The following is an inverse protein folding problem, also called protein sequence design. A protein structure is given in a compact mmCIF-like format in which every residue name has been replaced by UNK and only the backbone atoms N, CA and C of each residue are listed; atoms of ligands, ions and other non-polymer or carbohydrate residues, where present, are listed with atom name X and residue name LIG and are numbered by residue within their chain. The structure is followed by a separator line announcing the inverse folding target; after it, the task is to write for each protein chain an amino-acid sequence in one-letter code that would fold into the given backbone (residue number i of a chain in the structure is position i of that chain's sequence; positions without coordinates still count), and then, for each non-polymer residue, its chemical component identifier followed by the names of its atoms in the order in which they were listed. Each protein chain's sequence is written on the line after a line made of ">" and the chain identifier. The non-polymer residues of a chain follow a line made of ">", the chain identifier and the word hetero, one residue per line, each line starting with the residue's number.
data_IF_315442386716
#
_entry.id   IF_315442386716
#
_cell.length_a   1.000
_cell.length_b   1.000
_cell.length_c   1.000
_cell.angle_alpha   90.00
_cell.angle_beta   90.00
_cell.angle_gamma   90.00
#
_symmetry.space_group_name_H-M   'P 1'
#
loop_
_entity.id
_entity.type
_entity.pdbx_description
1 polymer ?
#
# COMPACT_ATOMS: atom_id res chain seq x y z
N UNK A 1 41.45 36.33 -54.38
CA UNK A 1 40.66 35.25 -53.91
C UNK A 1 40.94 34.52 -52.78
N UNK A 2 40.26 34.83 -51.94
CA UNK A 2 40.40 33.85 -50.78
C UNK A 2 39.34 33.99 -49.69
N UNK A 3 39.12 32.93 -49.68
CA UNK A 3 37.74 32.39 -48.73
C UNK A 3 38.29 32.74 -47.11
N UNK A 4 37.50 33.58 -46.42
CA UNK A 4 37.53 33.89 -45.36
C UNK A 4 36.25 32.54 -44.38
N UNK A 5 36.93 31.71 -43.54
CA UNK A 5 35.97 31.00 -42.36
C UNK A 5 35.72 32.29 -41.41
N UNK A 6 34.22 32.51 -40.90
CA UNK A 6 33.76 33.00 -40.17
C UNK A 6 33.60 31.64 -39.37
N UNK A 7 33.97 32.12 -37.79
CA UNK A 7 33.79 31.26 -36.35
C UNK A 7 32.81 32.03 -35.88
N UNK A 8 31.72 31.37 -35.78
CA UNK A 8 30.56 31.86 -34.82
C UNK A 8 31.08 31.84 -33.49
N UNK A 9 31.39 32.42 -32.83
CA UNK A 9 31.25 32.40 -31.20
C UNK A 9 29.74 32.64 -30.21
N UNK A 10 29.43 31.76 -30.05
CA UNK A 10 28.14 32.23 -29.52
C UNK A 10 28.05 32.84 -27.95
N UNK A 11 27.73 33.58 -27.79
CA UNK A 11 28.30 34.23 -26.50
C UNK A 11 26.59 34.13 -25.74
N UNK A 12 27.27 33.30 -24.49
CA UNK A 12 26.39 33.08 -23.73
C UNK A 12 25.44 34.19 -22.77
N UNK A 13 24.30 34.45 -23.14
CA UNK A 13 24.40 35.89 -22.27
C UNK A 13 23.97 35.29 -20.80
N UNK A 14 24.31 35.82 -19.81
CA UNK A 14 24.56 36.18 -18.56
C UNK A 14 23.40 36.93 -18.12
N UNK A 15 21.99 36.02 -17.16
CA UNK A 15 20.86 36.98 -17.19
C UNK A 15 21.35 37.51 -15.80
N UNK A 16 20.78 39.30 -15.66
CA UNK A 16 21.73 39.76 -14.66
C UNK A 16 21.13 40.06 -13.36
N UNK A 17 19.99 38.71 -13.07
CA UNK A 17 19.38 39.07 -12.20
C UNK A 17 19.44 37.66 -10.84
N UNK A 18 20.92 36.88 -11.33
CA UNK A 18 20.99 35.87 -10.34
C UNK A 18 22.05 36.10 -9.51
N UNK A 19 21.59 35.54 -8.12
CA UNK A 19 22.74 35.97 -7.13
C UNK A 19 23.95 34.89 -7.18
N UNK A 20 25.42 35.49 -6.59
CA UNK A 20 26.18 34.04 -7.08
C UNK A 20 26.35 33.08 -6.22
N UNK A 21 25.39 32.72 -5.06
CA UNK A 21 24.69 31.70 -4.53
C UNK A 21 23.98 31.09 -5.39
N UNK A 22 23.14 31.54 -5.91
CA UNK A 22 22.15 30.97 -7.33
C UNK A 22 22.62 30.50 -8.30
N UNK A 23 23.98 31.05 -8.72
CA UNK A 23 24.84 30.56 -9.93
C UNK A 23 25.38 29.09 -9.61
N UNK A 24 26.27 29.37 -8.00
CA UNK A 24 26.95 28.21 -7.51
C UNK A 24 25.67 26.24 -7.46
N UNK A 25 24.67 26.85 -6.95
CA UNK A 25 23.57 25.85 -6.99
C UNK A 25 23.13 25.41 -8.11
N UNK A 26 23.19 26.30 -9.25
CA UNK A 26 22.67 25.80 -10.33
C UNK A 26 23.80 25.13 -11.56
N UNK A 27 25.38 25.78 -10.87
CA UNK A 27 25.99 24.83 -11.48
C UNK A 27 26.60 23.36 -10.67
N UNK A 28 26.03 23.78 -9.87
CA UNK A 28 26.30 22.39 -8.44
C UNK A 28 24.95 21.20 -9.26
N UNK A 29 24.08 21.65 -9.74
CA UNK A 29 22.57 20.87 -10.20
C UNK A 29 23.02 20.45 -11.43
N UNK A 30 23.87 20.96 -11.95
CA UNK A 30 23.92 20.97 -13.66
C UNK A 30 25.09 19.45 -13.45
N UNK A 31 26.05 19.79 -12.82
CA UNK A 31 26.79 18.90 -12.51
C UNK A 31 26.68 18.03 -12.30
N UNK A 32 25.56 17.48 -11.04
CA UNK A 32 24.75 16.30 -10.53
C UNK A 32 23.68 15.70 -11.53
N UNK A 33 23.04 16.15 -12.36
CA UNK A 33 21.92 15.51 -12.91
C UNK A 33 22.42 15.14 -14.54
N UNK A 34 24.14 15.99 -14.91
CA UNK A 34 24.74 15.42 -16.17
C UNK A 34 25.74 14.23 -15.93
N UNK A 35 25.77 14.42 -14.65
CA UNK A 35 26.50 12.48 -14.47
C UNK A 35 25.65 11.77 -14.16
N UNK A 36 24.69 11.52 -13.79
CA UNK A 36 24.02 10.18 -13.23
C UNK A 36 23.14 9.65 -14.44
N UNK A 37 23.19 10.69 -15.81
CA UNK A 37 21.69 10.45 -16.82
C UNK A 37 22.97 9.88 -17.85
N UNK A 38 24.14 10.74 -18.42
CA UNK A 38 24.96 10.62 -19.22
C UNK A 38 25.57 9.35 -19.49
N UNK A 39 26.11 8.83 -18.34
CA UNK A 39 27.49 7.87 -18.53
C UNK A 39 26.60 6.64 -18.66
N UNK A 40 24.82 6.09 -18.22
CA UNK A 40 23.78 5.31 -18.83
C UNK A 40 23.33 5.07 -20.33
N UNK A 41 23.83 6.50 -20.77
CA UNK A 41 23.22 6.62 -22.37
C UNK A 41 24.47 6.22 -23.44
N UNK A 42 25.94 5.92 -22.86
CA UNK A 42 26.93 5.52 -23.79
C UNK A 42 27.27 4.29 -23.93
N UNK A 43 26.56 3.09 -23.48
CA UNK A 43 26.83 2.02 -23.79
C UNK A 43 25.49 1.18 -24.26
N UNK A 44 25.28 1.54 -25.60
CA UNK A 44 24.51 -0.06 -26.77
C UNK A 44 23.13 0.50 -26.20
N UNK A 45 22.80 1.08 -27.79
CA UNK A 45 21.08 1.27 -27.73
C UNK A 45 20.06 -0.39 -27.86
N UNK A 46 20.43 -0.54 -26.72
CA UNK A 46 19.12 -1.67 -26.49
C UNK A 46 17.75 -0.67 -26.27
N UNK A 47 17.25 -0.48 -27.51
CA UNK A 47 15.97 -0.15 -27.43
C UNK A 47 15.24 -1.05 -26.71
N UNK A 48 15.00 -0.22 -25.39
CA UNK A 48 13.99 -1.02 -24.45
C UNK A 48 12.89 -1.78 -25.35
N UNK A 49 12.50 -2.69 -25.36
CA UNK A 49 11.28 -3.39 -25.77
C UNK A 49 10.31 -2.47 -25.18
N UNK A 50 9.10 -1.35 -26.22
CA UNK A 50 8.03 -1.34 -25.58
C UNK A 50 7.58 -2.25 -24.65
N UNK A 51 6.63 -1.92 -23.66
CA UNK A 51 6.18 -2.08 -22.36
C UNK A 51 5.06 -3.47 -22.94
N UNK A 52 5.72 -4.69 -22.43
CA UNK A 52 5.08 -6.47 -23.22
C UNK A 52 3.51 -5.66 -22.19
N UNK A 53 3.32 -5.24 -23.82
CA UNK A 53 1.42 -5.59 -23.51
C UNK A 53 1.21 -7.13 -23.07
N UNK A 54 1.08 -6.99 -22.13
CA UNK A 54 0.43 -8.66 -21.54
C UNK A 54 -1.02 -8.72 -22.65
N UNK A 55 -1.33 -9.88 -22.99
CA UNK A 55 -1.81 -9.95 -23.82
C UNK A 55 -3.65 -10.53 -22.81
N UNK A 56 -4.25 -10.22 -23.14
CA UNK A 56 -6.21 -10.13 -22.09
C UNK A 56 -5.68 -11.50 -21.59
N UNK A 57 -5.51 -12.36 -22.00
CA UNK A 57 -5.73 -14.07 -21.88
C UNK A 57 -4.47 -14.04 -20.65
N UNK A 58 -3.07 -13.58 -20.42
CA UNK A 58 -2.21 -13.51 -19.93
C UNK A 58 -2.91 -12.66 -18.18
N UNK A 59 -3.73 -11.49 -18.49
CA UNK A 59 -3.65 -11.09 -17.43
C UNK A 59 -5.06 -12.04 -16.86
N UNK A 60 -5.41 -12.86 -17.17
CA UNK A 60 -6.84 -13.73 -16.85
C UNK A 60 -6.19 -14.50 -15.91
N UNK A 61 -4.81 -14.49 -15.47
CA UNK A 61 -4.34 -15.41 -13.99
C UNK A 61 -5.68 -15.54 -12.87
N UNK A 62 -6.01 -16.97 -13.18
CA UNK A 62 -7.21 -17.49 -12.38
C UNK A 62 -6.20 -17.01 -10.67
N UNK A 63 -6.53 -15.72 -9.88
CA UNK A 63 -5.97 -15.22 -9.23
C UNK A 63 -6.03 -16.10 -7.65
N UNK A 64 -7.10 -16.88 -7.63
CA UNK A 64 -6.96 -17.24 -6.05
C UNK A 64 -6.85 -18.77 -5.82
N UNK A 65 -6.85 -19.37 -7.34
CA UNK A 65 -5.52 -20.68 -6.85
C UNK A 65 -4.05 -20.74 -7.27
N UNK A 66 -3.87 -19.35 -7.54
CA UNK A 66 -2.10 -18.88 -7.32
C UNK A 66 -1.67 -18.16 -6.00
N UNK A 67 -2.74 -17.18 -5.66
CA UNK A 67 -2.28 -16.67 -4.41
C UNK A 67 -2.05 -18.18 -3.53
N UNK A 68 -3.25 -18.68 -3.45
CA UNK A 68 -3.04 -19.81 -2.04
C UNK A 68 -1.52 -20.82 -2.63
N UNK A 69 -1.30 -21.29 -3.81
CA UNK A 69 -0.62 -22.03 -4.30
C UNK A 69 0.94 -21.63 -3.49
N UNK A 70 0.73 -20.15 -3.09
CA UNK A 70 2.30 -19.77 -2.51
C UNK A 70 2.03 -19.80 -0.97
N UNK A 71 1.53 -20.38 -0.61
CA UNK A 71 1.04 -19.79 1.12
C UNK A 71 0.59 -21.02 1.48
N UNK A 72 0.90 -21.61 2.67
CA UNK A 72 -0.06 -22.09 3.81
C UNK A 72 -0.88 -21.85 4.54
N UNK A 73 -1.64 -22.12 5.45
CA UNK A 73 -2.13 -21.45 6.60
C UNK A 73 -1.74 -22.53 7.72
N UNK A 74 -1.89 -22.04 8.81
CA UNK A 74 -1.80 -22.53 10.07
C UNK A 74 -2.48 -21.84 11.51
N UNK A 75 -3.24 -22.54 12.26
CA UNK A 75 -4.52 -22.07 13.13
C UNK A 75 -3.31 -21.22 14.13
N UNK A 76 -2.43 -21.19 14.60
CA UNK A 76 -2.26 -20.79 15.25
C UNK A 76 -0.87 -19.48 15.13
N UNK A 77 -0.77 -19.42 14.02
CA UNK A 77 0.20 -18.34 13.43
C UNK A 77 0.04 -17.81 12.18
N UNK A 78 -1.18 -18.34 11.55
CA UNK A 78 -1.61 -16.95 10.34
C UNK A 78 -1.24 -17.74 9.50
N UNK A 79 -0.99 -16.69 7.93
CA UNK A 79 -1.03 -17.18 6.36
C UNK A 79 0.83 -17.18 6.34
N UNK A 80 1.53 -18.43 5.63
CA UNK A 80 2.61 -18.44 5.51
C UNK A 80 3.38 -18.75 4.51
N UNK A 81 4.19 -17.85 4.02
CA UNK A 81 5.08 -17.77 2.38
C UNK A 81 5.63 -19.47 2.57
N UNK A 82 5.40 -20.17 1.48
CA UNK A 82 6.38 -21.32 1.10
C UNK A 82 6.74 -21.25 -0.75
N UNK A 83 6.77 -20.17 -1.10
CA UNK A 83 7.23 -20.22 -2.17
C UNK A 83 8.89 -20.09 -2.45
N UNK A 84 9.24 -20.78 -2.46
CA UNK A 84 10.58 -21.57 -2.66
C UNK A 84 10.88 -20.17 -3.21
N UNK A 85 10.94 -19.84 -4.72
CA UNK A 85 11.83 -18.55 -5.26
C UNK A 85 11.78 -17.73 -4.43
N UNK A 86 11.01 -17.13 -3.77
CA UNK A 86 10.75 -16.01 -2.89
C UNK A 86 11.59 -15.96 -1.94
N UNK A 87 11.57 -17.49 -0.79
CA UNK A 87 12.26 -17.18 0.46
C UNK A 87 13.54 -17.39 0.26
N UNK A 88 14.11 -18.07 -1.51
CA UNK A 88 15.48 -18.18 -1.68
C UNK A 88 16.11 -16.72 -1.91
N UNK A 89 15.44 -15.77 -2.69
CA UNK A 89 15.49 -14.37 -2.82
C UNK A 89 15.80 -13.56 -2.23
N UNK A 90 14.97 -13.65 -0.85
CA UNK A 90 14.95 -13.06 0.43
C UNK A 90 16.38 -13.92 1.24
N UNK A 91 16.60 -14.58 1.28
CA UNK A 91 18.01 -15.04 1.79
C UNK A 91 18.79 -14.27 2.11
N UNK A 92 19.27 -14.44 3.65
CA UNK A 92 20.64 -13.43 3.73
C UNK A 92 20.29 -11.80 3.56
N UNK A 93 19.19 -11.58 3.37
CA UNK A 93 18.98 -9.93 2.73
C UNK A 93 18.82 -9.26 4.32
N UNK A 94 18.74 -9.78 5.41
CA UNK A 94 18.40 -9.44 7.00
C UNK A 94 20.27 -9.23 6.98
N UNK A 95 21.01 -10.30 6.77
CA UNK A 95 22.33 -10.16 7.06
C UNK A 95 23.20 -8.80 6.55
N UNK A 96 22.89 -8.64 5.42
CA UNK A 96 22.83 -7.48 4.80
C UNK A 96 22.61 -5.95 4.98
N UNK A 97 21.18 -6.34 5.62
CA UNK A 97 20.71 -4.45 6.13
C UNK A 97 21.26 -4.78 7.30
N UNK A 98 21.67 -5.94 8.10
CA UNK A 98 22.24 -5.51 9.50
C UNK A 98 23.92 -4.91 9.14
N UNK A 99 24.52 -5.50 8.42
CA UNK A 99 25.79 -4.73 8.51
C UNK A 99 25.77 -3.80 7.38
N UNK A 100 24.56 -3.00 6.88
CA UNK A 100 24.84 -1.58 6.42
C UNK A 100 24.09 -0.56 7.46
N UNK A 101 23.35 -1.44 8.25
CA UNK A 101 22.73 -0.81 9.54
C UNK A 101 24.25 -0.40 10.46
N UNK A 102 24.97 -1.47 10.80
CA UNK A 102 26.26 -0.97 11.91
C UNK A 102 27.00 -0.28 11.42
N UNK A 103 27.38 -0.35 10.01
CA UNK A 103 28.39 0.87 9.52
C UNK A 103 28.07 2.26 9.64
N UNK A 104 26.53 2.59 9.31
CA UNK A 104 25.59 3.98 9.27
C UNK A 104 26.15 4.12 10.75
N UNK A 105 25.63 3.33 11.90
CA UNK A 105 25.34 3.34 13.13
C UNK A 105 27.26 4.35 13.64
N UNK A 106 28.21 3.54 13.06
CA UNK A 106 29.80 3.50 13.50
C UNK A 106 29.84 4.69 12.68
N UNK A 107 29.11 5.27 11.70
CA UNK A 107 29.89 6.31 11.41
C UNK A 107 28.87 7.56 11.59
N UNK A 108 28.19 7.92 12.61
CA UNK A 108 27.16 9.07 12.85
C UNK A 108 26.61 9.28 12.04
N UNK A 109 25.91 8.50 11.23
CA UNK A 109 25.63 8.77 9.49
C UNK A 109 23.95 8.55 10.14
N UNK A 110 22.66 9.71 9.39
CA UNK A 110 21.22 9.61 9.35
C UNK A 110 20.74 8.77 8.83
N UNK A 111 20.37 7.56 9.89
CA UNK A 111 19.52 6.35 9.61
C UNK A 111 18.89 6.55 8.02
N UNK A 112 19.19 6.60 6.75
CA UNK A 112 18.46 5.96 5.71
C UNK A 112 18.95 4.61 5.28
N UNK A 113 18.35 4.00 5.31
CA UNK A 113 18.23 2.28 5.01
C UNK A 113 17.41 2.28 3.64
N UNK A 114 18.37 2.21 2.48
CA UNK A 114 17.70 1.57 1.35
C UNK A 114 17.87 0.29 1.41
N UNK A 115 16.55 -0.93 1.54
CA UNK A 115 16.49 -1.49 0.81
C UNK A 115 16.76 -2.49 -0.01
N UNK A 116 17.42 -3.75 -0.88
CA UNK A 116 17.99 -4.31 -1.63
C UNK A 116 16.79 -4.66 -2.44
N UNK A 117 16.61 -4.13 -3.76
CA UNK A 117 15.89 -4.74 -4.94
C UNK A 117 15.16 -5.54 -4.64
N UNK A 118 15.88 -6.86 -4.43
CA UNK A 118 15.19 -8.41 -4.23
C UNK A 118 14.39 -8.89 -3.47
N UNK A 119 13.93 -7.82 -2.37
CA UNK A 119 12.90 -7.77 -1.69
C UNK A 119 11.11 -7.67 -2.24
N UNK A 120 11.63 -6.62 -3.35
CA UNK A 120 10.53 -5.93 -3.79
C UNK A 120 9.99 -6.85 -5.15
N UNK A 121 8.55 -6.77 -5.00
CA UNK A 121 8.08 -7.31 -6.22
C UNK A 121 7.96 -6.43 -7.34
N UNK A 122 7.43 -6.63 -9.05
CA UNK A 122 7.41 -4.91 -10.10
C UNK A 122 6.58 -4.61 -10.10
N UNK A 123 6.04 -4.12 -8.50
CA UNK A 123 4.80 -3.44 -8.60
C UNK A 123 4.79 -2.57 -7.48
N UNK A 124 4.42 -1.23 -7.91
CA UNK A 124 4.38 -0.31 -6.97
C UNK A 124 2.98 0.24 -5.70
N UNK A 125 3.08 0.66 -4.88
CA UNK A 125 2.28 0.26 -3.77
C UNK A 125 1.06 0.78 -4.20
N UNK A 126 1.12 1.57 -5.23
CA UNK A 126 -0.17 2.23 -5.37
C UNK A 126 -1.03 0.93 -5.96
N UNK A 127 -0.55 0.43 -7.20
CA UNK A 127 -1.19 -0.76 -7.69
C UNK A 127 -1.31 -1.80 -6.36
N UNK A 128 -0.63 -1.90 -5.28
CA UNK A 128 -1.09 -3.14 -4.14
C UNK A 128 -2.29 -2.62 -3.54
N UNK A 129 -2.49 -1.39 -2.95
CA UNK A 129 -3.51 -0.64 -2.53
C UNK A 129 -4.82 -1.03 -3.49
N UNK A 130 -4.62 -0.75 -4.62
CA UNK A 130 -5.88 -1.09 -5.51
C UNK A 130 -6.61 -2.94 -5.27
N UNK A 131 -6.21 -4.18 -5.58
CA UNK A 131 -5.88 -4.85 -5.17
C UNK A 131 -6.75 -5.02 -4.13
N UNK A 132 -6.29 -4.22 -2.88
CA UNK A 132 -7.51 -4.26 -1.65
C UNK A 132 -9.08 -4.32 -2.20
N UNK A 133 -9.29 -3.51 -2.94
CA UNK A 133 -10.51 -3.44 -3.16
C UNK A 133 -11.35 -4.14 -4.31
N UNK A 134 -10.77 -5.37 -4.80
CA UNK A 134 -10.66 -5.82 -6.00
C UNK A 134 -12.26 -7.10 -5.93
N UNK A 135 -13.06 -6.77 -4.48
CA UNK A 135 -14.27 -6.84 -4.53
C UNK A 135 -14.92 -6.18 -4.25
N UNK A 136 -15.20 -5.11 -4.74
CA UNK A 136 -16.18 -3.63 -4.71
C UNK A 136 -17.21 -3.80 -5.61
N UNK A 137 -16.65 -4.44 -7.01
CA UNK A 137 -17.92 -4.27 -7.96
C UNK A 137 -18.82 -5.15 -7.00
N UNK A 138 -18.61 -5.93 -6.53
CA UNK A 138 -19.46 -7.48 -5.76
C UNK A 138 -20.69 -7.04 -4.79
N UNK A 139 -19.52 -6.49 -4.26
CA UNK A 139 -20.10 -6.28 -2.67
C UNK A 139 -20.72 -4.92 -2.09
N UNK A 140 -19.86 -3.90 -2.79
CA UNK A 140 -20.25 -2.95 -2.64
C UNK A 140 -21.67 -2.29 -3.78
N UNK A 141 -21.94 -3.08 -4.51
CA UNK A 141 -23.02 -3.25 -5.61
C UNK A 141 -24.25 -3.47 -4.75
N UNK A 142 -24.15 -4.52 -4.30
CA UNK A 142 -25.12 -5.20 -3.13
C UNK A 142 -25.38 -4.30 -1.91
N UNK A 143 -24.13 -3.65 -1.24
CA UNK A 143 -24.73 -3.24 -0.36
C UNK A 143 -25.44 -1.48 -0.90
N UNK A 144 -25.47 -0.73 -1.80
CA UNK A 144 -25.82 0.42 -2.45
C UNK A 144 -27.24 -0.62 -2.80
N UNK A 145 -27.71 -1.24 -2.81
CA UNK A 145 -28.59 -2.13 -3.48
C UNK A 145 -29.75 -2.32 -1.92
N UNK A 146 -29.48 -2.54 -1.25
CA UNK A 146 -30.40 -2.44 0.24
C UNK A 146 -30.64 -1.73 0.73
N UNK A 147 -32.28 -1.49 0.78
CA UNK A 147 -32.84 -0.84 1.67
C UNK A 147 -32.78 -0.67 3.17
N UNK A 148 -32.48 -1.67 3.92
CA UNK A 148 -31.97 -2.06 5.06
C UNK A 148 -30.45 -1.63 5.19
N UNK A 149 -30.50 -0.09 6.35
CA UNK A 149 -29.26 0.13 6.85
C UNK A 149 -28.37 -1.19 7.22
N UNK A 150 -28.68 -2.08 7.81
CA UNK A 150 -27.88 -3.35 8.92
C UNK A 150 -27.44 -3.53 7.95
N UNK A 151 -28.71 -4.38 6.67
CA UNK A 151 -28.02 -5.47 5.52
C UNK A 151 -27.00 -4.43 4.45
N UNK A 152 -26.82 -3.13 4.31
CA UNK A 152 -25.93 -2.90 3.73
C UNK A 152 -24.43 -2.71 4.18
N UNK A 153 -24.88 -2.30 5.67
CA UNK A 153 -23.59 -2.13 6.85
C UNK A 153 -23.03 -3.68 6.61
N UNK A 154 -23.31 -5.10 6.69
CA UNK A 154 -23.10 -6.18 6.66
C UNK A 154 -22.69 -6.55 5.21
N UNK A 155 -22.59 -5.64 3.74
CA UNK A 155 -22.10 -6.15 2.97
C UNK A 155 -20.98 -4.99 2.54
N UNK A 156 -20.73 -4.15 3.24
CA UNK A 156 -19.74 -3.21 3.37
C UNK A 156 -18.40 -3.33 4.67
N UNK A 157 -18.95 -4.57 5.63
CA UNK A 157 -18.22 -5.52 6.43
C UNK A 157 -17.23 -6.37 5.30
N UNK A 158 -17.94 -6.86 5.05
CA UNK A 158 -17.76 -8.56 4.19
C UNK A 158 -17.15 -7.95 2.57
N UNK A 159 -16.96 -6.46 2.07
CA UNK A 159 -15.95 -6.38 1.67
C UNK A 159 -14.28 -5.39 2.31
N UNK A 160 -14.86 -4.76 3.22
CA UNK A 160 -13.09 -4.64 4.24
C UNK A 160 -12.71 -5.96 4.56
N UNK A 161 -13.39 -6.65 5.25
CA UNK A 161 -12.75 -8.00 5.30
C UNK A 161 -12.09 -8.92 3.86
N UNK A 162 -12.53 -8.65 2.89
CA UNK A 162 -11.67 -9.33 1.66
C UNK A 162 -10.64 -8.46 1.44
N UNK A 163 -10.37 -6.99 1.43
CA UNK A 163 -9.55 -6.31 1.27
C UNK A 163 -8.28 -7.29 2.63
N UNK A 164 -8.68 -7.62 3.60
CA UNK A 164 -7.31 -8.10 4.78
C UNK A 164 -6.74 -9.28 3.79
N UNK A 165 -7.10 -10.42 2.97
CA UNK A 165 -6.61 -11.23 2.21
C UNK A 165 -6.23 -10.99 1.42
N UNK A 166 -6.04 -9.83 0.18
CA UNK A 166 -4.98 -9.16 -0.49
C UNK A 166 -3.82 -8.35 0.62
N UNK A 167 -4.33 -8.14 1.58
CA UNK A 167 -3.36 -7.60 1.96
C UNK A 167 -1.97 -8.23 2.91
N UNK A 168 -2.77 -9.65 3.21
CA UNK A 168 -1.97 -10.29 3.37
C UNK A 168 -0.22 -11.13 2.91
N UNK A 169 -0.58 -10.58 1.48
CA UNK A 169 0.42 -10.84 0.80
C UNK A 169 2.07 -10.20 1.13
N UNK A 170 3.26 -11.28 1.40
CA UNK A 170 4.68 -11.03 2.08
C UNK A 170 5.61 -10.56 1.02
N UNK A 171 5.50 -10.64 -0.14
CA UNK A 171 6.31 -9.61 -1.17
C UNK A 171 5.68 -7.70 -1.22
N UNK A 172 6.88 -7.08 -0.66
CA UNK A 172 6.92 -5.47 -0.78
C UNK A 172 6.99 -5.30 -1.54
N UNK A 173 5.81 -4.34 -2.30
CA UNK A 173 5.90 -3.53 -3.28
C UNK A 173 6.82 -2.24 -3.24
N UNK A 174 7.47 -1.67 -4.36
CA UNK A 174 8.21 -0.20 -4.55
C UNK A 174 7.35 0.50 -3.99
N UNK A 175 7.95 1.34 -2.82
CA UNK A 175 7.51 2.42 -2.47
C UNK A 175 7.64 3.46 -3.23
N UNK A 176 5.91 4.22 -3.34
CA UNK A 176 5.81 5.18 -4.27
C UNK A 176 6.39 6.31 -4.33
N UNK A 177 6.35 7.19 -5.45
CA UNK A 177 7.51 8.51 -5.48
C UNK A 177 6.90 9.58 -5.10
N UNK A 178 6.69 10.84 -4.49
CA UNK A 178 5.81 11.98 -4.29
C UNK A 178 5.12 12.46 -5.13
N UNK A 179 3.88 11.90 -5.36
CA UNK A 179 2.96 12.54 -6.89
C UNK A 179 2.89 11.54 -7.81
N UNK A 180 3.14 10.70 -7.87
CA UNK A 180 3.04 9.14 -8.64
C UNK A 180 1.49 9.03 -8.24
N UNK A 181 1.53 8.39 -9.62
CA UNK A 181 -0.65 8.52 -9.27
C UNK A 181 -0.25 7.21 -10.39
N UNK A 182 -1.70 6.28 -10.07
CA UNK A 182 -1.57 5.15 -10.53
C UNK A 182 -3.31 5.14 -10.94
N UNK A 183 -3.57 4.80 -11.84
CA UNK A 183 -5.81 4.90 -12.51
C UNK A 183 -5.80 3.21 -13.48
N UNK A 184 -6.96 2.97 -12.45
CA UNK A 184 -7.43 1.20 -12.69
C UNK A 184 -8.76 1.23 -12.58
N UNK A 185 -9.66 0.52 -13.50
CA UNK A 185 -10.72 0.04 -13.70
C UNK A 185 -11.30 -1.55 -13.53
N UNK A 186 -12.78 -2.19 -13.45
CA UNK A 186 -13.05 -2.84 -13.45
C UNK A 186 -14.25 -3.31 -14.59
N UNK A 187 -14.22 -4.47 -15.05
CA UNK A 187 -14.89 -5.08 -15.89
C UNK A 187 -16.65 -4.13 -15.91
N UNK A 188 -16.92 -3.36 -14.80
CA UNK A 188 -18.24 -3.21 -14.38
C UNK A 188 -18.00 -1.78 -15.01
N UNK A 189 -16.70 -1.30 -15.58
CA UNK A 189 -16.57 0.15 -15.49
C UNK A 189 -16.01 0.70 -13.98
N UNK A 190 -16.22 0.39 -13.36
CA UNK A 190 -16.05 1.25 -11.44
C UNK A 190 -14.38 1.49 -11.94
N UNK A 191 -14.33 2.54 -11.55
CA UNK A 191 -12.51 3.67 -11.65
C UNK A 191 -12.53 3.74 -10.08
N UNK A 192 -10.93 3.70 -10.38
CA UNK A 192 -10.11 3.99 -8.81
C UNK A 192 -8.61 4.62 -9.50
N UNK A 193 -8.39 6.09 -8.29
CA UNK A 193 -7.81 6.57 -9.35
C UNK A 193 -6.96 7.18 -7.65
N UNK A 194 -5.54 6.79 -7.50
CA UNK A 194 -4.40 6.91 -6.15
C UNK A 194 -3.32 7.41 -6.52
N UNK A 195 -2.85 8.31 -5.48
CA UNK A 195 -1.55 9.23 -6.08
C UNK A 195 -1.12 9.33 -4.06
N UNK A 196 0.21 9.42 -4.70
CA UNK A 196 1.10 9.37 -3.84
C UNK A 196 1.36 10.82 -3.02
N UNK A 197 0.68 11.42 -1.80
CA UNK A 197 0.36 12.77 -1.42
C UNK A 197 1.62 13.29 -0.22
N UNK A 198 1.97 12.60 0.30
CA UNK A 198 3.10 12.28 0.94
C UNK A 198 4.12 11.47 1.37
N UNK A 199 5.76 12.00 1.67
CA UNK A 199 6.40 10.83 1.42
C UNK A 199 6.86 10.50 2.78
N UNK A 200 6.70 11.52 3.74
CA UNK A 200 6.78 11.45 5.07
C UNK A 200 5.80 12.06 6.16
N UNK A 201 5.18 11.36 6.78
CA UNK A 201 5.13 9.85 7.00
C UNK A 201 4.20 9.46 5.25
N UNK A 202 4.47 8.24 5.26
CA UNK A 202 4.14 7.61 3.63
C UNK A 202 2.66 7.50 3.78
N UNK A 203 1.96 8.67 2.87
CA UNK A 203 0.17 8.63 2.57
C UNK A 203 0.32 8.62 1.32
N UNK A 204 -0.73 7.31 0.81
CA UNK A 204 -1.34 7.88 -0.51
C UNK A 204 -2.75 7.44 0.06
N UNK A 205 -3.41 8.88 -1.20
CA UNK A 205 -4.95 8.83 -1.41
C UNK A 205 -5.70 8.28 -1.99
N UNK A 206 -6.91 7.69 -2.14
CA UNK A 206 -7.31 7.34 -3.16
C UNK A 206 -9.12 7.39 -3.37
N UNK A 207 -9.45 7.68 -4.13
CA UNK A 207 -10.81 7.66 -4.76
C UNK A 207 -11.49 6.53 -5.83
N UNK A 208 -12.23 6.19 -5.29
CA UNK A 208 -12.88 4.65 -6.20
C UNK A 208 -14.59 4.92 -6.53
N UNK A 209 -14.52 4.70 -8.31
CA UNK A 209 -16.33 4.76 -7.98
C UNK A 209 -16.73 4.11 -8.83
N UNK A 210 -18.05 3.82 -8.88
CA UNK A 210 -18.86 2.60 -9.16
C UNK A 210 -19.34 3.17 -10.76
N UNK A 211 -19.46 2.53 -11.79
CA UNK A 211 -19.95 2.71 -12.96
C UNK A 211 -21.59 3.61 -12.75
N UNK A 212 -22.26 2.79 -11.73
CA UNK A 212 -23.02 2.45 -11.62
C UNK A 212 -23.95 3.98 -10.35
N UNK A 213 -23.27 4.61 -10.33
CA UNK A 213 -23.15 5.78 -9.08
C UNK A 213 -23.83 4.90 -7.89
N UNK A 214 -24.15 3.90 -7.60
CA UNK A 214 -24.41 3.42 -6.17
C UNK A 214 -23.45 3.86 -5.22
N UNK A 215 -22.04 3.44 -5.20
CA UNK A 215 -21.50 3.84 -4.11
C UNK A 215 -19.79 4.54 -4.60
N UNK A 216 -19.57 5.38 -3.73
CA UNK A 216 -18.05 5.33 -3.80
C UNK A 216 -17.03 4.87 -2.60
N UNK A 217 -15.99 5.03 -3.06
CA UNK A 217 -14.79 4.49 -1.92
C UNK A 217 -13.86 5.91 -1.98
N UNK A 218 -13.44 6.62 -0.44
CA UNK A 218 -12.50 7.30 -0.58
C UNK A 218 -12.36 7.15 0.58
N UNK A 219 -10.72 7.81 0.69
CA UNK A 219 -9.68 7.84 1.75
C UNK A 219 -7.86 7.82 1.91
N UNK A 220 -7.34 7.47 2.67
CA UNK A 220 -6.15 7.68 2.35
C UNK A 220 -5.50 6.20 3.28
N UNK A 221 -4.32 5.77 2.94
CA UNK A 221 -3.54 4.98 3.92
C UNK A 221 -2.01 5.42 3.69
N UNK A 222 -2.08 5.40 5.52
CA UNK A 222 -0.68 5.83 6.17
C UNK A 222 -0.54 4.45 6.90
N UNK A 223 0.83 4.03 6.67
CA UNK A 223 1.45 3.00 7.47
C UNK A 223 2.27 2.96 7.74
N UNK A 224 2.28 3.12 9.56
CA UNK A 224 3.30 3.42 10.49
C UNK A 224 3.75 2.12 10.59
N UNK A 225 5.02 1.56 10.88
CA UNK A 225 5.94 0.50 10.97
C UNK A 225 6.54 0.61 12.33
N UNK A 226 6.23 -0.57 13.06
CA UNK A 226 6.99 -0.63 14.95
C UNK A 226 8.25 -0.71 14.14
N UNK A 227 8.64 -0.15 15.52
CA UNK A 227 9.95 0.45 16.20
C UNK A 227 11.58 -1.09 15.74
N UNK A 228 11.93 -0.44 14.93
CA UNK A 228 13.44 -1.67 14.47
C UNK A 228 13.63 -2.26 15.76
N UNK A 229 14.38 -1.33 16.34
CA UNK A 229 14.86 -2.19 17.75
C UNK A 229 13.41 -3.48 18.79
N UNK A 230 12.60 -3.14 18.42
CA UNK A 230 11.42 -4.45 19.23
C UNK A 230 11.42 -5.46 17.47
N UNK A 231 11.78 -5.07 16.59
CA UNK A 231 11.24 -5.97 15.38
C UNK A 231 13.13 -6.50 15.75
N UNK A 232 14.21 -6.68 16.23
CA UNK A 232 15.54 -6.90 16.58
C UNK A 232 15.22 -8.02 17.42
N UNK A 233 14.56 -7.74 18.51
CA UNK A 233 14.23 -8.52 20.00
C UNK A 233 13.23 -9.80 19.44
N UNK A 234 12.03 -9.60 18.68
CA UNK A 234 10.69 -10.02 18.83
C UNK A 234 10.65 -11.15 17.51
N UNK A 235 11.60 -10.88 16.58
CA UNK A 235 11.83 -11.01 15.50
C UNK A 235 10.18 -10.99 14.32
N UNK A 236 9.37 -9.81 14.66
CA UNK A 236 7.98 -10.08 14.31
C UNK A 236 8.20 -8.25 13.78
N UNK A 237 7.96 -7.91 13.11
CA UNK A 237 7.46 -6.64 12.54
C UNK A 237 5.84 -6.36 12.32
N UNK A 238 5.47 -5.36 12.69
CA UNK A 238 4.15 -4.86 12.76
C UNK A 238 3.78 -3.63 12.15
N UNK A 239 2.53 -3.50 11.36
CA UNK A 239 2.62 -2.37 10.50
C UNK A 239 0.87 -1.95 11.60
N UNK A 240 0.70 -0.59 11.22
CA UNK A 240 0.02 -0.02 11.94
C UNK A 240 -0.76 1.09 11.15
N UNK A 241 -1.62 0.01 10.14
CA UNK A 241 -2.76 1.09 9.09
C UNK A 241 -3.44 2.19 9.88
N UNK A 242 -3.37 3.92 9.94
CA UNK A 242 -3.53 4.77 10.26
C UNK A 242 -4.87 6.01 9.34
N UNK A 243 -5.23 4.94 8.00
CA UNK A 243 -5.45 5.85 7.34
C UNK A 243 -7.47 5.58 7.55
N UNK A 244 -8.33 6.45 7.08
CA UNK A 244 -9.41 6.17 7.74
C UNK A 244 -10.18 6.10 6.03
N UNK A 245 -10.90 5.03 5.69
CA UNK A 245 -11.74 4.62 4.35
C UNK A 245 -12.88 5.17 4.82
N UNK A 246 -13.62 5.62 4.06
CA UNK A 246 -15.36 6.11 3.63
C UNK A 246 -15.81 5.28 2.48
N UNK A 247 -17.12 4.41 3.09
CA UNK A 247 -17.71 3.97 1.72
C UNK A 247 -19.07 5.05 1.87
N UNK A 248 -19.61 5.40 0.80
CA UNK A 248 -20.64 6.30 0.52
C UNK A 248 -21.41 5.36 -0.12
N UNK A 249 -22.82 4.87 0.16
CA UNK A 249 -23.87 4.63 -0.70
C UNK A 249 -24.90 5.85 -1.26
N UNK A 250 -24.31 6.08 -2.19
CA UNK A 250 -25.14 7.12 -2.63
C UNK A 250 -26.63 7.65 -3.01
N UNK A 251 -27.60 6.50 -3.26
CA UNK A 251 -28.89 6.77 -3.43
C UNK A 251 -29.54 6.26 -2.13
N UNK A 252 -28.49 5.53 -1.39
CA UNK A 252 -29.51 5.23 0.43
C UNK A 252 -29.16 6.38 1.24
N UNK A 253 -28.04 7.27 0.68
CA UNK A 253 -27.72 8.19 1.87
C UNK A 253 -27.19 7.88 3.00
N UNK A 254 -25.97 6.40 2.65
CA UNK A 254 -25.19 6.30 4.28
C UNK A 254 -24.27 6.37 3.73
N UNK A 255 -23.28 6.32 4.94
CA UNK A 255 -21.99 6.79 5.29
C UNK A 255 -21.54 5.98 6.29
N UNK A 256 -20.90 4.89 5.71
CA UNK A 256 -19.75 3.79 6.61
C UNK A 256 -18.54 4.18 6.75
N UNK A 257 -17.78 4.49 7.46
CA UNK A 257 -16.11 5.11 8.07
C UNK A 257 -15.61 3.73 8.70
N UNK A 258 -14.32 3.08 8.55
CA UNK A 258 -13.81 1.54 8.86
C UNK A 258 -11.93 1.95 8.69
N UNK A 259 -11.18 1.36 9.90
CA UNK A 259 -9.91 1.58 9.81
C UNK A 259 -9.48 0.17 9.53
N UNK A 260 -8.47 -0.33 8.75
CA UNK A 260 -8.00 -1.59 8.73
C UNK A 260 -7.05 -1.84 10.28
N UNK A 261 -6.93 -3.19 11.04
CA UNK A 261 -6.51 -3.68 11.88
C UNK A 261 -5.12 -3.49 11.71
N UNK A 262 -4.06 -3.69 12.90
CA UNK A 262 -2.83 -4.09 12.78
C UNK A 262 -1.95 -5.38 11.94
N UNK A 263 -1.58 -5.60 11.05
CA UNK A 263 -0.97 -6.35 10.59
C UNK A 263 0.80 -6.92 11.32
N UNK A 264 0.65 -8.04 11.96
CA UNK A 264 1.53 -8.61 12.56
C UNK A 264 2.45 -9.94 11.49
N UNK A 265 3.70 -9.51 10.72
CA UNK A 265 4.68 -10.05 10.18
C UNK A 265 5.71 -11.02 10.96
N UNK A 266 5.57 -12.19 10.96
CA UNK A 266 6.63 -12.64 12.11
C UNK A 266 7.78 -13.63 11.13
N UNK A 267 8.79 -14.31 11.62
CA UNK A 267 9.66 -14.56 10.86
C UNK A 267 10.93 -13.58 10.04
N UNK A 268 10.86 -12.25 10.05
CA UNK A 268 11.52 -11.27 9.67
C UNK A 268 12.80 -11.27 9.27
N UNK A 269 13.39 -11.72 10.64
CA UNK A 269 14.85 -12.02 10.49
C UNK A 269 15.38 -13.29 10.84
N UNK A 270 14.51 -13.87 11.09
CA UNK A 270 15.12 -15.55 10.67
C UNK A 270 13.41 -16.22 10.91
N UNK A 271 13.93 -17.68 10.45
CA UNK A 271 12.73 -18.56 10.39
C UNK A 271 11.45 -18.45 8.86
N UNK A 272 10.91 -19.15 9.32
CA UNK A 272 9.58 -18.97 8.01
C UNK A 272 8.53 -17.84 8.21
N UNK A 273 8.45 -17.11 7.09
CA UNK A 273 7.37 -15.76 7.23
C UNK A 273 5.82 -16.29 7.34
N UNK A 274 5.66 -15.54 8.50
CA UNK A 274 3.94 -15.87 8.45
C UNK A 274 3.26 -14.00 8.68
N UNK A 275 1.85 -14.00 8.70
CA UNK A 275 1.39 -12.63 8.79
C UNK A 275 -0.21 -13.23 9.41
N UNK A 276 -0.42 -12.61 10.25
CA UNK A 276 -1.89 -12.12 10.60
C UNK A 276 -2.35 -11.26 10.67
N UNK A 277 -3.43 -10.88 11.16
CA UNK A 277 -4.11 -9.38 11.59
C UNK A 277 -4.67 -9.31 12.92
N UNK A 278 -4.44 -8.41 13.41
CA UNK A 278 -4.52 -8.27 15.32
C UNK A 278 -5.08 -6.78 15.73
N UNK A 279 -6.02 -7.15 17.03
CA UNK A 279 -6.80 -5.74 17.55
C UNK A 279 -7.95 -5.83 16.87
N UNK A 280 -8.43 -4.68 16.28
CA UNK A 280 -9.92 -4.36 16.43
C UNK A 280 -10.03 -3.69 14.89
N UNK A 281 -10.99 -3.87 14.24
CA UNK A 281 -11.48 -3.24 12.80
C UNK A 281 -12.88 -2.31 13.50
N UNK A 282 -13.18 -1.15 13.22
CA UNK A 282 -14.28 -0.56 13.91
C UNK A 282 -15.28 0.08 12.59
N UNK A 283 -16.08 -0.16 12.91
CA UNK A 283 -17.03 0.61 11.63
C UNK A 283 -17.93 1.82 12.33
N UNK A 284 -18.42 2.82 11.56
CA UNK A 284 -19.11 3.80 12.05
C UNK A 284 -20.02 4.27 11.12
N UNK A 285 -21.42 4.37 11.18
CA UNK A 285 -22.79 5.00 10.66
C UNK A 285 -23.14 5.64 11.38
N UNK A 286 -22.22 7.10 11.65
CA UNK A 286 -23.56 8.50 12.63
C UNK A 286 -24.86 8.57 12.22
N UNK A 287 -24.86 8.64 10.90
CA UNK A 287 -26.39 8.99 10.27
C UNK A 287 -27.35 8.14 10.26
N UNK A 288 -27.08 6.71 10.94
CA UNK A 288 -28.46 5.60 11.19
C UNK A 288 -28.01 5.64 12.56
N UNK A 289 -26.90 5.71 13.51
CA UNK A 289 -27.13 5.37 14.91
C UNK A 289 -26.11 3.84 14.62
N UNK A 290 -25.46 3.27 13.73
CA UNK A 290 -25.02 2.02 13.63
C UNK A 290 -23.03 2.37 14.28
N UNK A 291 -23.16 0.87 14.99
CA UNK A 291 -21.48 0.67 15.22
C UNK A 291 -21.00 -0.10 14.85
N UNK A 292 -20.13 -0.54 14.35
CA UNK A 292 -19.89 -2.80 14.44
C UNK A 292 -17.92 -2.24 14.83
N UNK A 293 -17.76 -3.62 15.89
CA UNK A 293 -16.35 -3.69 16.25
C UNK A 293 -15.84 -5.36 15.91
N UNK A 294 -15.09 -5.56 15.04
CA UNK A 294 -14.62 -6.65 14.80
C UNK A 294 -13.33 -7.12 15.38
N UNK A 295 -12.69 -7.60 16.18
CA UNK A 295 -11.44 -8.57 17.48
C UNK A 295 -11.11 -9.59 16.13
N UNK A 296 -9.85 -9.10 15.99
CA UNK A 296 -8.75 -10.31 15.54
C UNK A 296 -7.70 -10.96 16.29
N UNK A 297 -7.75 -12.02 16.24
CA UNK A 297 -6.68 -12.58 17.31
C UNK A 297 -6.16 -13.09 18.35
N UNK A 298 -5.18 -13.66 18.64
CA UNK A 298 -4.83 -14.20 20.02
C UNK A 298 -5.22 -13.01 21.33
N UNK A 299 -5.23 -13.50 22.51
CA UNK A 299 -5.63 -12.72 23.41
C UNK A 299 -6.71 -12.01 24.03
N UNK A 300 -7.69 -12.60 23.42
CA UNK A 300 -9.40 -12.02 23.71
C UNK A 300 -10.29 -13.07 23.91
N UNK A 301 -10.93 -13.21 25.32
CA UNK A 301 -11.55 -13.96 25.52
C UNK A 301 -12.28 -14.54 24.41
N UNK A 302 -13.39 -14.06 23.62
CA UNK A 302 -14.06 -14.71 22.95
C UNK A 302 -13.69 -15.70 21.23
N UNK A 303 -12.09 -15.38 21.10
CA UNK A 303 -11.06 -15.76 20.29
C UNK A 303 -10.29 -16.84 20.85
N UNK A 304 -10.74 -17.13 22.47
CA UNK A 304 -9.87 -18.11 23.21
C UNK A 304 -9.60 -19.92 22.60
N UNK A 305 -9.06 -20.51 21.88
CA UNK A 305 -9.14 -21.75 21.44
C UNK A 305 -9.69 -21.90 20.40
N UNK A 306 -9.76 -20.12 19.53
CA UNK A 306 -10.18 -20.73 18.14
C UNK A 306 -8.74 -20.18 17.40
N UNK A 307 -8.99 -20.06 15.90
CA UNK A 307 -7.62 -19.99 15.22
C UNK A 307 -7.25 -18.69 15.21
N UNK A 308 -5.91 -18.29 15.04
CA UNK A 308 -5.80 -16.74 14.61
C UNK A 308 -6.29 -16.13 13.72
N UNK A 309 -6.55 -16.76 12.47
CA UNK A 309 -7.62 -15.99 11.40
C UNK A 309 -9.31 -15.97 11.78
N UNK A 310 -9.10 -16.63 12.76
CA UNK A 310 -10.62 -16.06 13.18
C UNK A 310 -11.38 -14.68 13.73
N UNK A 311 -12.61 -14.75 13.46
CA UNK A 311 -12.41 -13.16 13.69
C UNK A 311 -14.52 -13.38 14.34
N UNK A 312 -14.41 -12.30 15.56
CA UNK A 312 -15.44 -12.39 16.32
C UNK A 312 -15.76 -10.88 16.20
N UNK A 313 -17.14 -10.51 15.74
CA UNK A 313 -17.78 -8.93 16.11
C UNK A 313 -18.78 -9.11 16.54
N UNK A 314 -19.38 -7.35 16.39
CA UNK A 314 -20.88 -7.21 16.90
C UNK A 314 -21.36 -5.73 15.90
N UNK A 315 -22.25 -5.80 15.32
CA UNK A 315 -23.47 -4.22 14.91
C UNK A 315 -24.08 -3.97 16.24
N UNK A 316 -24.74 -3.03 16.41
CA UNK A 316 -25.31 -2.51 17.81
C UNK A 316 -25.56 -0.52 17.40
N UNK A 317 -26.70 -1.01 18.02
CA UNK A 317 -26.92 0.55 18.15
C UNK A 317 -26.05 1.29 18.78
N UNK A 318 -25.86 3.05 18.38
CA UNK A 318 -24.86 3.09 19.07
C UNK A 318 -25.49 4.80 18.99
N UNK A 319 -25.76 5.75 20.24
CA UNK A 319 -26.12 7.15 20.09
C UNK A 319 -25.17 8.05 20.22
N UNK A 320 -24.46 8.38 18.80
CA UNK A 320 -23.57 9.19 18.78
C UNK A 320 -23.67 10.63 19.28
N UNK A 321 -24.72 11.27 19.40
CA UNK A 321 -25.33 12.60 20.18
C UNK A 321 -25.10 12.42 21.42
N UNK A 322 -25.09 11.33 22.50
CA UNK A 322 -25.27 11.20 24.00
C UNK A 322 -23.84 10.82 24.10
N UNK A 323 -23.05 10.52 23.29
CA UNK A 323 -21.73 9.95 23.32
C UNK A 323 -20.63 10.68 22.33
N UNK A 324 -20.99 12.27 22.64
CA UNK A 324 -20.18 12.94 21.57
C UNK A 324 -18.65 13.04 22.33
N UNK A 325 -18.38 13.46 23.52
CA UNK A 325 -17.04 13.53 24.29
C UNK A 325 -16.21 12.22 24.08
N UNK A 326 -16.44 10.72 23.78
CA UNK A 326 -15.92 9.79 23.36
C UNK A 326 -14.87 10.28 22.48
N UNK A 327 -13.68 9.80 22.99
CA UNK A 327 -12.26 10.29 22.07
C UNK A 327 -12.45 9.52 20.43
N UNK A 328 -12.50 10.44 19.05
CA UNK A 328 -12.69 9.68 17.99
C UNK A 328 -11.73 8.29 18.05
N UNK A 329 -12.84 7.48 17.64
CA UNK A 329 -12.25 5.92 17.86
C UNK A 329 -11.10 5.55 16.83
N UNK A 330 -10.74 6.30 15.83
CA UNK A 330 -10.21 6.38 14.63
C UNK A 330 -8.66 6.89 15.27
N UNK A 331 -8.57 7.20 16.36
CA UNK A 331 -7.45 8.11 16.59
C UNK A 331 -6.72 7.63 18.35
N UNK A 332 -7.65 6.64 18.63
CA UNK A 332 -7.56 6.63 20.08
C UNK A 332 -6.21 5.05 20.26
N UNK A 333 -4.96 5.33 20.60
CA UNK A 333 -3.94 4.26 20.01
C UNK A 333 -4.50 3.12 21.21
N UNK A 334 -4.93 3.24 22.05
CA UNK A 334 -5.01 2.35 23.01
C UNK A 334 -6.73 2.03 23.39
N UNK A 335 -7.29 1.30 23.13
CA UNK A 335 -8.56 0.46 23.38
C UNK A 335 -8.67 -0.10 24.78
N UNK A 336 -9.26 -0.02 25.46
CA UNK A 336 -9.82 -1.49 26.33
C UNK A 336 -9.75 -2.20 26.12
N UNK A 337 -8.81 -3.40 26.95
CA UNK A 337 -8.57 -4.76 26.75
C UNK A 337 -9.91 -5.52 26.37
N UNK A 338 -10.83 -4.87 26.66
CA UNK A 338 -12.35 -5.85 26.10
C UNK A 338 -13.31 -4.64 25.95
N UNK A 339 -13.39 -4.32 24.43
CA UNK A 339 -14.83 -3.13 24.27
C UNK A 339 -16.02 -3.88 24.50
N UNK A 340 -15.63 -5.42 24.04
CA UNK A 340 -17.72 -5.32 24.38
C UNK A 340 -18.22 -5.28 25.44
N UNK A 341 -17.77 -5.04 26.95
CA UNK A 341 -18.68 -5.08 27.79
C UNK A 341 -19.43 -3.54 27.54
N UNK A 342 -18.61 -2.44 27.35
CA UNK A 342 -19.73 -0.76 27.31
C UNK A 342 -20.42 -1.19 26.35
N UNK A 343 -20.37 -2.40 25.10
CA UNK A 343 -21.39 -2.38 24.11
C UNK A 343 -22.84 -3.77 23.87
N UNK A 344 -22.76 -4.18 25.21
CA UNK A 344 -23.69 -5.33 25.63
C UNK A 344 -25.24 -4.93 25.57
N UNK A 345 -25.83 -3.51 25.31
CA UNK A 345 -27.00 -3.15 25.22
C UNK A 345 -27.20 -2.74 23.70
N UNK A 346 -28.31 -3.15 23.33
CA UNK A 346 -28.58 -2.77 21.25
C UNK A 346 -27.59 -3.76 20.52
N UNK A 347 -27.58 -4.80 20.87
CA UNK A 347 -26.81 -6.07 19.80
C UNK A 347 -27.69 -6.10 18.74
N UNK A 348 -27.68 -5.59 17.67
CA UNK A 348 -28.29 -5.82 16.22
C UNK A 348 -27.99 -7.69 15.44
N UNK A 349 -26.87 -7.89 15.79
CA UNK A 349 -26.35 -9.19 14.86
C UNK A 349 -24.73 -9.11 15.57
N UNK A 350 -24.47 -10.56 15.49
CA UNK A 350 -23.20 -11.10 15.71
C UNK A 350 -22.01 -11.31 14.16
N UNK A 351 -21.10 -11.39 14.64
CA UNK A 351 -20.05 -11.69 13.35
C UNK A 351 -19.73 -12.66 13.72
N UNK A 352 -19.02 -13.74 13.04
CA UNK A 352 -18.32 -15.16 13.38
C UNK A 352 -17.50 -15.20 12.06
N UNK A 353 -16.82 -16.13 11.48
CA UNK A 353 -16.35 -16.77 11.03
C UNK A 353 -14.40 -16.57 10.81
N UNK A 354 -13.82 -16.07 9.86
CA UNK A 354 -12.11 -16.35 9.58
C UNK A 354 -12.52 -15.04 8.44
N UNK A 355 -11.16 -13.56 7.86
CA UNK A 355 -11.22 -13.34 7.12
C UNK A 355 -10.40 -14.23 6.08
N UNK A 356 -9.91 -15.14 6.00
CA UNK A 356 -9.33 -16.46 4.95
C UNK A 356 -10.56 -17.74 4.82
N UNK A 357 -11.27 -17.64 4.84
CA UNK A 357 -12.54 -18.23 4.64
C UNK A 357 -13.92 -17.54 4.59
N UNK A 358 -14.58 -17.61 5.66
CA UNK A 358 -16.17 -16.94 5.31
C UNK A 358 -16.50 -16.06 6.01
N UNK A 359 -17.42 -15.35 6.38
CA UNK A 359 -18.02 -14.45 7.03
C UNK A 359 -19.47 -14.61 7.18
N UNK A 360 -19.96 -14.76 8.15
CA UNK A 360 -21.53 -15.29 9.04
C UNK A 360 -22.02 -13.77 9.77
N UNK A 361 -22.72 -13.57 9.78
CA UNK A 361 -23.69 -12.82 10.62
C UNK A 361 -24.82 -13.77 11.13
N UNK A 362 -25.29 -13.71 12.43
CA UNK A 362 -26.50 -14.45 12.98
C UNK A 362 -26.80 -16.31 12.55
N UNK A 363 -24.73 -16.65 11.83
CA UNK A 363 -24.68 -17.73 11.45
C UNK A 363 -25.10 -18.13 10.29
N UNK A 364 -25.34 -17.03 9.55
CA UNK A 364 -26.40 -16.90 8.22
C UNK A 364 -24.62 -16.49 7.68
N UNK A 365 -24.33 -17.13 6.29
CA UNK A 365 -22.93 -16.70 5.18
C UNK A 365 -23.24 -16.19 4.70
N UNK A 366 -22.93 -14.60 4.65
CA UNK A 366 -22.75 -13.73 3.32
C UNK A 366 -21.69 -13.53 2.28
N UNK A 367 -20.73 -14.18 2.44
CA UNK A 367 -19.42 -13.99 1.93
C UNK A 367 -18.46 -15.24 2.48
N UNK A 368 -17.79 -15.64 1.17
CA UNK A 368 -16.63 -16.64 1.22
C UNK A 368 -15.39 -16.17 0.35
N UNK A 369 -14.50 -15.67 1.23
CA UNK A 369 -13.35 -15.46 -0.35
C UNK A 369 -12.61 -16.98 -0.97
N UNK A 370 -13.16 -17.91 -0.87
CA UNK A 370 -12.41 -19.25 -1.41
C UNK A 370 -13.47 -19.72 -2.24
N UNK A 371 -14.89 -19.31 -2.16
CA UNK A 371 -15.29 -19.25 -3.24
C UNK A 371 -16.23 -18.59 -4.36
N UNK A 372 -15.37 -17.66 -4.11
CA UNK A 372 -15.83 -16.07 -4.38
C UNK A 372 -14.89 -16.01 -5.73
N UNK A 373 -15.34 -16.16 -7.25
CA UNK A 373 -14.38 -15.17 -8.19
C UNK A 373 -14.23 -14.05 -7.71
N UNK A 374 -12.82 -14.01 -7.96
CA UNK A 374 -11.95 -12.55 -8.03
C UNK A 374 -12.33 -11.13 -8.98
N UNK A 375 -13.31 -10.48 -8.89
CA UNK A 375 -13.06 -9.53 -10.02
C UNK A 375 -11.49 -9.00 -10.38
N UNK A 376 -11.51 -8.72 -12.12
CA UNK A 376 -10.33 -8.38 -12.25
C UNK A 376 -9.90 -6.70 -12.14
N UNK A 377 -9.15 -6.39 -12.23
CA UNK A 377 -8.87 -4.71 -12.22
C UNK A 377 -7.89 -4.75 -13.03
N UNK A 378 -7.93 -3.68 -14.33
CA UNK A 378 -6.99 -3.80 -15.64
C UNK A 378 -6.85 -2.19 -15.28
N UNK A 379 -5.15 -1.65 -15.76
CA UNK A 379 -4.87 -0.37 -15.60
C UNK A 379 -5.50 0.14 -16.63
N UNK A 380 -5.87 1.05 -15.88
CA UNK A 380 -6.65 2.36 -17.08
C UNK A 380 -5.68 2.49 -18.38
N UNK A 381 -6.59 2.82 -19.38
CA UNK A 381 -5.79 2.65 -21.26
C UNK A 381 -5.30 4.27 -20.97
N UNK A 382 -6.01 5.29 -20.71
CA UNK A 382 -5.68 6.74 -20.22
C UNK A 382 -4.94 7.16 -18.92
N UNK A 383 -3.81 7.41 -18.79
CA UNK A 383 -3.29 7.78 -17.56
C UNK A 383 -2.32 8.86 -17.65
N UNK A 384 -1.95 9.37 -16.34
CA UNK A 384 -1.35 10.71 -16.42
C UNK A 384 0.31 10.47 -16.83
N UNK A 385 1.21 11.13 -17.06
CA UNK A 385 2.57 10.94 -17.30
C UNK A 385 3.65 10.62 -15.56
N UNK A 386 2.41 10.90 -14.98
CA UNK A 386 2.92 10.65 -13.06
C UNK A 386 2.53 8.97 -12.60
N UNK A 387 2.36 8.29 -13.60
CA UNK A 387 1.79 6.80 -13.71
C UNK A 387 3.38 6.09 -13.09
N UNK A 388 2.66 5.13 -12.00
CA UNK A 388 3.91 4.51 -11.93
C UNK A 388 4.01 3.30 -13.05
N UNK A 389 3.05 2.77 -14.28
CA UNK A 389 3.59 2.23 -15.19
C UNK A 389 5.12 2.85 -15.84
N UNK A 390 5.07 3.81 -15.53
CA UNK A 390 6.48 4.58 -16.36
C UNK A 390 7.95 4.59 -15.57
N UNK A 391 7.76 3.56 -14.31
CA UNK A 391 8.44 3.57 -13.75
C UNK A 391 9.57 2.15 -14.20
N UNK A 392 10.96 3.35 -14.25
CA UNK A 392 12.04 2.40 -14.99
C UNK A 392 12.74 1.18 -13.28
N UNK A 393 12.42 1.54 -12.46
CA UNK A 393 12.75 0.70 -11.10
C UNK A 393 12.14 -0.51 -11.58
N UNK A 394 10.72 -0.34 -11.97
CA UNK A 394 9.47 -1.34 -11.91
C UNK A 394 10.01 -2.32 -13.09
N UNK A 395 10.13 -2.04 -14.29
CA UNK A 395 10.33 -2.65 -15.28
C UNK A 395 11.70 -3.51 -15.62
N UNK A 396 13.24 -2.76 -15.02
CA UNK A 396 14.13 -3.59 -15.00
C UNK A 396 13.76 -5.06 -14.20
N UNK A 397 13.14 -4.94 -12.61
CA UNK A 397 12.83 -5.61 -11.72
C UNK A 397 12.12 -6.65 -11.97
N UNK A 398 10.98 -6.52 -12.85
CA UNK A 398 9.99 -7.32 -13.73
C UNK A 398 10.65 -8.09 -15.15
N UNK A 399 11.98 -7.35 -16.02
CA UNK A 399 12.83 -8.66 -16.67
C UNK A 399 13.53 -9.41 -16.04
N UNK A 400 13.85 -9.00 -14.11
CA UNK A 400 14.72 -9.60 -13.71
C UNK A 400 13.98 -10.99 -13.36
N UNK A 401 12.57 -11.21 -13.12
CA UNK A 401 11.86 -11.99 -13.35
C UNK A 401 11.55 -13.03 -13.98
N UNK A 402 11.08 -12.30 -14.88
CA UNK A 402 10.79 -12.54 -16.51
C UNK A 402 12.14 -13.71 -17.10
N UNK A 403 13.06 -13.08 -16.83
CA UNK A 403 14.68 -13.61 -17.79
C UNK A 403 15.78 -14.28 -16.49
N UNK A 404 15.56 -15.27 -16.38
CA UNK A 404 16.29 -15.79 -15.36
C UNK A 404 17.87 -15.84 -15.73
N UNK A 405 18.29 -15.61 -17.07
CA UNK A 405 20.04 -16.22 -17.46
C UNK A 405 20.43 -14.33 -17.05
N UNK A 406 19.70 -13.41 -16.80
CA UNK A 406 20.07 -12.52 -16.90
C UNK A 406 19.64 -11.35 -15.71
N UNK A 407 18.90 -12.26 -14.94
CA UNK A 407 18.16 -11.69 -14.01
C UNK A 407 19.33 -10.97 -12.68
N UNK A 408 20.37 -11.25 -12.30
CA UNK A 408 21.36 -10.34 -11.48
C UNK A 408 21.61 -9.11 -12.48
N UNK A 409 21.67 -9.37 -13.51
CA UNK A 409 22.29 -7.76 -14.53
C UNK A 409 21.00 -6.67 -14.61
N UNK A 410 19.31 -7.38 -13.96
CA UNK A 410 18.43 -6.61 -14.28
C UNK A 410 18.16 -6.00 -13.27
N UNK A 411 18.28 -6.78 -12.03
CA UNK A 411 18.38 -6.40 -10.50
C UNK A 411 19.17 -5.41 -10.09
N UNK A 412 20.73 -5.11 -10.63
CA UNK A 412 21.70 -4.10 -10.66
C UNK A 412 20.66 -3.10 -10.91
N UNK A 413 20.21 -2.88 -12.48
CA UNK A 413 19.75 -1.88 -13.48
C UNK A 413 18.77 -1.29 -12.47
N UNK A 414 17.41 -2.28 -11.46
CA UNK A 414 16.98 -1.81 -10.99
C UNK A 414 17.02 -0.86 -9.83
N UNK A 415 18.05 -1.84 -8.98
CA UNK A 415 18.41 -1.10 -7.96
C UNK A 415 18.98 0.20 -7.87
N UNK A 416 19.79 0.33 -9.00
CA UNK A 416 20.17 1.65 -9.59
C UNK A 416 19.70 2.65 -9.75
N UNK A 417 18.34 2.29 -10.28
CA UNK A 417 17.54 3.39 -10.81
C UNK A 417 16.67 3.82 -9.41
N UNK A 418 16.48 2.59 -8.76
CA UNK A 418 15.30 2.71 -7.40
C UNK A 418 16.08 3.80 -6.29
N UNK A 419 17.83 3.45 -6.54
CA UNK A 419 18.60 4.59 -5.41
C UNK A 419 19.15 6.25 -6.13
N UNK A 420 18.75 6.17 -7.00
CA UNK A 420 18.44 7.75 -7.78
C UNK A 420 16.90 8.65 -7.62
N UNK A 421 15.83 7.66 -7.84
CA UNK A 421 15.00 8.12 -7.41
C UNK A 421 14.70 8.34 -5.76
N UNK A 422 15.41 7.45 -4.94
CA UNK A 422 15.14 8.06 -3.84
C UNK A 422 16.45 9.09 -3.95
N UNK A 423 17.50 8.95 -4.20
CA UNK A 423 17.92 10.38 -4.28
C UNK A 423 17.39 11.83 -4.28
N UNK A 424 16.74 11.57 -5.81
CA UNK A 424 16.15 12.65 -6.12
C UNK A 424 14.81 13.01 -5.29
N UNK A 425 14.36 12.25 -4.70
CA UNK A 425 13.24 12.51 -3.18
C UNK A 425 13.49 13.15 -2.27
N UNK A 426 14.96 12.46 -1.68
CA UNK A 426 15.67 12.97 -0.70
C UNK A 426 15.91 14.43 -0.58
N UNK A 427 16.86 15.08 -1.91
CA UNK A 427 16.53 16.09 -2.47
C UNK A 427 15.57 17.06 -2.57
N UNK A 428 14.55 17.00 -3.07
CA UNK A 428 12.99 17.46 -3.39
C UNK A 428 13.08 18.23 -1.53
N UNK A 429 12.83 16.81 -0.81
CA UNK A 429 12.45 17.06 0.54
C UNK A 429 13.21 18.10 1.56
N UNK A 430 14.76 18.52 0.81
CA UNK A 430 15.52 19.41 1.73
C UNK A 430 14.62 20.76 0.95
N UNK A 431 14.78 21.02 -0.62
CA UNK A 431 14.36 22.06 -0.96
C UNK A 431 13.09 22.76 -0.22
N UNK A 432 12.15 21.45 -0.15
CA UNK A 432 10.81 22.36 0.38
C UNK A 432 10.81 22.82 1.80
N UNK A 433 11.81 21.67 2.97
CA UNK A 433 12.38 22.59 4.18
C UNK A 433 13.25 23.72 4.14
N UNK A 434 13.73 23.88 3.30
CA UNK A 434 14.19 25.29 3.28
C UNK A 434 13.52 26.46 3.00
N UNK A 435 12.60 25.97 1.59
CA UNK A 435 11.23 27.36 1.77
C UNK A 435 10.41 27.32 2.09
N UNK A 436 10.06 26.38 3.22
CA UNK A 436 9.19 26.54 4.40
C UNK A 436 9.79 27.14 5.78
N UNK A 437 11.20 27.34 6.13
CA UNK A 437 12.02 28.01 7.06
C UNK A 437 12.02 29.35 6.45
N UNK A 438 11.80 29.85 5.27
CA UNK A 438 12.16 31.00 4.84
C UNK A 438 10.83 31.74 4.45
N UNK A 439 9.76 30.77 4.43
CA UNK A 439 8.25 31.31 4.22
C UNK A 439 7.93 31.63 6.14
N UNK A 440 8.29 30.96 6.77
CA UNK A 440 8.30 31.40 8.49
C UNK A 440 9.39 32.57 9.31
N UNK A 441 9.67 32.82 7.77
CA UNK A 441 10.71 34.31 8.38
C UNK A 441 10.32 35.41 7.71
N UNK A 442 9.13 35.55 6.85
CA UNK A 442 8.71 36.59 6.70
C UNK A 442 7.35 37.06 7.39
#
# INVERSE_FOLDING_TARGET
>A
MKDKKDKDQKKTESNPDKTPHEEHIQKEIDKKSFCSVSTLTKTNTLKAPYPIRLTQDQLICKFDSQFLKGYTIRDNSGVYCIKKDIVEKQSGIIREVITKLSKTIWTGGVMSLSLPIRIFEPRSMLERISDWFCFSPVLLTKAGSMDDKVEAMKYVICFSLSALFRSSEQLKALNPMLGETYQCEWDDGSKMYLEHTCHTPPISHFYLMSSNNLYTVSGYIDMEMGGFMKTLLTNTMVIIPKGKITVKLLEKKQTISFQFPKITMGGALWGERYCYFSDHMKFEDRENNLKCVISFANGRKELKGKRIHDIYGRIFKYDYVANMDEPNPFYVDSMPSHPFPLYNKDIVTEITGSWLENVKFDNKEYFNIRDSCTPQIYPSKTVLDSDCRYREDKEWLQLSWDNKDKAKLYEEYAQAWKLALEAQQRYERGLRKEYAKEANKK
#
